data_IF_227124084898
#
_entry.id   IF_227124084898
#
_cell.length_a   1.000
_cell.length_b   1.000
_cell.length_c   1.000
_cell.angle_alpha   90.00
_cell.angle_beta   90.00
_cell.angle_gamma   90.00
#
_symmetry.space_group_name_H-M   'P 1'
#
loop_
_entity.id
_entity.type
_entity.pdbx_description
1 polymer ?
#
# COMPACT_ATOMS: atom_id res chain seq x y z
N UNK A 1 0.99 -8.32 12.43
CA UNK A 1 1.83 -7.78 12.03
C UNK A 1 2.43 -7.06 12.77
N UNK A 2 3.91 -6.41 12.23
CA UNK A 2 5.02 -5.97 13.08
C UNK A 2 4.42 -4.35 13.54
N UNK A 3 3.22 -3.62 13.10
CA UNK A 3 2.72 -2.68 13.88
C UNK A 3 1.34 -3.24 14.69
N UNK A 4 1.27 -4.47 14.82
CA UNK A 4 0.20 -4.80 16.15
C UNK A 4 1.59 -5.11 17.26
N UNK A 5 2.44 -5.30 16.56
CA UNK A 5 3.38 -5.90 17.89
C UNK A 5 4.00 -4.45 18.35
N UNK A 6 4.22 -3.42 17.45
CA UNK A 6 4.36 -2.18 18.04
C UNK A 6 3.36 -1.71 19.18
N UNK A 7 2.02 -1.69 19.15
CA UNK A 7 0.87 -1.28 19.72
C UNK A 7 1.20 -2.08 20.79
N UNK A 8 1.07 -3.37 20.71
CA UNK A 8 1.01 -4.53 22.13
C UNK A 8 2.08 -4.04 22.64
N UNK A 9 3.55 -3.63 22.41
CA UNK A 9 4.55 -3.40 23.37
C UNK A 9 4.51 -2.21 24.38
N UNK A 10 3.45 -1.07 23.33
CA UNK A 10 3.14 0.00 23.56
C UNK A 10 2.18 -0.01 25.36
N UNK A 11 0.91 -0.81 24.88
CA UNK A 11 0.30 -1.10 25.75
C UNK A 11 1.07 -1.51 27.17
N UNK A 12 1.80 -2.68 26.47
CA UNK A 12 2.49 -3.04 28.03
C UNK A 12 3.30 -2.65 28.55
N UNK A 13 3.87 -1.34 28.33
CA UNK A 13 5.20 -0.70 28.70
C UNK A 13 4.54 0.22 29.88
N UNK A 14 2.98 0.01 29.83
CA UNK A 14 2.28 1.01 31.05
C UNK A 14 2.27 -0.39 32.53
N UNK A 15 2.39 -1.17 32.38
CA UNK A 15 2.57 -2.36 33.78
C UNK A 15 3.97 -2.97 33.48
N UNK A 16 4.55 -2.75 33.43
CA UNK A 16 6.12 -3.77 33.47
C UNK A 16 7.45 -2.54 34.08
N UNK A 17 8.15 -3.11 34.38
CA UNK A 17 9.67 -2.55 34.93
C UNK A 17 10.38 -1.72 34.55
N UNK A 18 10.82 -0.38 34.76
CA UNK A 18 11.29 0.58 34.24
C UNK A 18 12.39 0.14 32.89
N UNK A 19 13.56 -1.00 33.74
CA UNK A 19 14.25 -1.70 32.72
C UNK A 19 13.71 -2.92 31.86
N UNK A 20 12.25 -2.91 31.69
CA UNK A 20 11.68 -4.02 30.66
C UNK A 20 10.89 -2.90 29.89
N UNK A 21 10.29 -1.39 30.19
CA UNK A 21 9.70 -0.82 29.50
C UNK A 21 11.62 0.14 28.48
N UNK A 22 12.12 0.40 29.37
CA UNK A 22 13.63 0.52 28.42
C UNK A 22 13.63 -0.25 27.03
N UNK A 23 14.02 -1.59 27.48
CA UNK A 23 14.00 -2.89 26.23
C UNK A 23 12.82 -2.45 25.39
N UNK A 24 11.40 -2.56 25.60
CA UNK A 24 10.44 -2.26 24.80
C UNK A 24 10.40 -1.31 23.54
N UNK A 25 11.09 -0.08 24.37
CA UNK A 25 11.28 1.15 23.97
C UNK A 25 12.24 1.19 22.58
N UNK A 26 13.09 0.56 22.95
CA UNK A 26 14.20 0.25 21.90
C UNK A 26 13.96 -0.84 21.05
N UNK A 27 13.11 -2.12 21.17
CA UNK A 27 12.73 -2.82 20.50
C UNK A 27 11.41 -1.87 19.76
N UNK A 28 11.03 -1.28 19.80
CA UNK A 28 9.77 -0.34 19.05
C UNK A 28 10.30 0.53 18.51
N UNK A 29 11.50 1.22 19.05
CA UNK A 29 12.06 2.05 17.89
C UNK A 29 12.38 0.85 16.59
N UNK A 30 13.18 -0.05 16.55
CA UNK A 30 14.08 -0.91 15.51
C UNK A 30 13.04 -0.86 14.68
N UNK A 31 11.30 -1.85 15.47
CA UNK A 31 10.10 -1.29 14.13
C UNK A 31 9.83 -0.79 13.41
N UNK A 32 9.56 0.64 14.21
CA UNK A 32 9.97 1.46 14.05
C UNK A 32 9.79 2.31 12.36
N UNK A 33 11.68 2.01 12.50
CA UNK A 33 12.45 2.21 11.40
C UNK A 33 12.60 0.95 10.13
N UNK A 34 11.95 -0.10 10.51
CA UNK A 34 11.85 -0.62 9.44
C UNK A 34 10.77 -0.29 8.85
N UNK A 35 9.76 -0.24 9.64
CA UNK A 35 8.21 0.08 8.56
C UNK A 35 8.69 1.76 8.28
N UNK A 36 9.25 2.42 8.51
CA UNK A 36 9.38 3.83 7.99
C UNK A 36 10.21 3.50 6.38
N UNK A 37 11.82 2.82 6.66
CA UNK A 37 12.07 2.60 5.51
C UNK A 37 11.61 1.76 4.52
N UNK A 38 10.69 1.23 4.79
CA UNK A 38 9.94 0.26 4.36
C UNK A 38 8.44 0.61 4.02
N UNK A 39 8.56 2.19 3.82
CA UNK A 39 7.27 3.09 3.02
C UNK A 39 5.83 2.79 4.27
N UNK A 40 5.96 1.82 4.97
CA UNK A 40 4.48 1.31 5.52
C UNK A 40 3.36 2.33 5.62
N UNK A 41 3.56 3.24 6.24
CA UNK A 41 2.56 4.62 6.34
C UNK A 41 2.61 5.79 5.07
N UNK A 42 2.95 5.28 3.48
CA UNK A 42 2.80 5.53 2.44
C UNK A 42 2.29 4.79 1.92
N UNK A 43 1.60 3.96 1.90
CA UNK A 43 1.26 2.32 1.31
C UNK A 43 -0.55 3.63 0.61
N UNK A 44 -0.97 3.72 1.26
CA UNK A 44 -2.61 4.07 1.05
C UNK A 44 -2.21 4.99 0.07
N UNK A 45 -1.61 6.14 0.70
CA UNK A 45 -1.25 7.34 -0.64
C UNK A 45 -0.65 6.65 -2.36
N UNK A 46 0.62 5.81 -1.77
CA UNK A 46 0.59 4.83 -2.98
C UNK A 46 -0.35 4.29 -3.65
N UNK A 47 -1.21 3.83 -3.15
CA UNK A 47 -2.19 2.52 -3.92
C UNK A 47 -3.28 4.32 -4.29
N UNK A 48 -3.31 5.04 -3.74
CA UNK A 48 -4.77 6.38 -4.14
C UNK A 48 -3.87 6.73 -5.53
N UNK A 49 -2.73 7.03 -5.29
CA UNK A 49 -2.01 7.95 -6.24
C UNK A 49 -1.93 7.07 -7.76
N UNK A 50 -1.91 5.56 -7.15
CA UNK A 50 -1.55 4.36 -8.73
C UNK A 50 -3.03 4.21 -9.31
N UNK A 51 -3.56 4.49 -8.58
CA UNK A 51 -4.87 3.91 -8.82
C UNK A 51 -6.11 5.31 -9.56
N UNK A 52 -5.69 6.23 -9.24
CA UNK A 52 -5.62 7.61 -10.05
C UNK A 52 -5.28 7.85 -11.30
N UNK A 53 -3.76 7.55 -11.22
CA UNK A 53 -2.99 7.52 -12.63
C UNK A 53 -4.21 6.90 -13.85
N UNK A 54 -4.50 5.62 -12.88
CA UNK A 54 -5.66 5.16 -14.18
C UNK A 54 -7.01 4.73 -14.20
N UNK A 55 -7.67 6.05 -13.21
CA UNK A 55 -9.09 6.40 -13.31
C UNK A 55 -9.74 5.00 -12.62
N UNK A 56 -9.40 4.47 -11.46
CA UNK A 56 -9.79 3.70 -11.06
C UNK A 56 -10.64 4.60 -9.91
N UNK A 57 -10.44 5.84 -9.45
CA UNK A 57 -11.24 6.64 -8.18
C UNK A 57 -12.79 6.72 -8.75
N UNK A 58 -12.96 6.58 -9.75
CA UNK A 58 -14.59 7.14 -9.98
C UNK A 58 -15.31 5.70 -9.92
N UNK A 59 -14.53 4.26 -10.15
CA UNK A 59 -14.59 2.95 -9.95
C UNK A 59 -14.95 2.88 -8.49
N UNK A 60 -14.71 3.70 -7.17
CA UNK A 60 -14.36 3.17 -5.77
C UNK A 60 -13.16 1.97 -5.70
N UNK A 61 -12.79 2.04 -4.78
CA UNK A 61 -11.61 1.08 -4.43
C UNK A 61 -12.07 -0.07 -3.96
N UNK A 62 -13.29 0.07 -3.15
CA UNK A 62 -13.76 -1.16 -1.97
C UNK A 62 -14.95 -2.07 -3.25
N UNK A 63 -14.69 -1.64 -4.56
CA UNK A 63 -15.91 -2.54 -5.06
C UNK A 63 -15.54 -3.45 -5.80
N UNK A 64 -16.27 -4.71 -5.69
CA UNK A 64 -15.74 -5.95 -5.82
C UNK A 64 -15.43 -6.27 -7.63
N UNK A 65 -14.33 -6.63 -7.13
CA UNK A 65 -13.26 -6.98 -8.91
C UNK A 65 -14.55 -7.84 -9.64
N UNK A 66 -15.14 -9.07 -8.94
CA UNK A 66 -16.21 -9.90 -10.10
C UNK A 66 -17.68 -8.88 -10.63
N UNK A 67 -17.48 -7.30 -10.35
CA UNK A 67 -18.57 -6.68 -10.82
C UNK A 67 -17.96 -5.50 -11.72
N UNK A 68 -17.06 -5.53 -12.00
CA UNK A 68 -15.79 -4.61 -13.10
C UNK A 68 -16.20 -5.37 -14.30
N UNK A 69 -16.04 -4.26 -15.42
CA UNK A 69 -15.64 -4.88 -16.68
C UNK A 69 -14.27 -5.06 -17.04
N UNK A 70 -14.47 -5.72 -18.53
CA UNK A 70 -12.94 -6.42 -18.57
C UNK A 70 -11.93 -5.59 -19.05
N UNK A 71 -12.30 -3.85 -19.31
CA UNK A 71 -11.13 -2.77 -19.29
C UNK A 71 -11.02 -2.21 -17.62
N UNK A 72 -11.79 -2.15 -16.84
CA UNK A 72 -11.28 -1.87 -15.03
C UNK A 72 -10.84 -2.78 -14.81
N UNK A 73 -11.24 -4.31 -15.18
CA UNK A 73 -9.88 -5.57 -14.52
C UNK A 73 -8.69 -5.31 -15.02
N UNK A 74 -8.30 -5.04 -16.23
CA UNK A 74 -7.49 -4.69 -16.95
C UNK A 74 -5.93 -3.11 -16.49
N UNK A 75 -7.38 -2.58 -16.17
CA UNK A 75 -6.90 -1.19 -14.65
C UNK A 75 -6.02 -1.66 -13.46
N UNK A 76 -7.48 -2.84 -12.72
CA UNK A 76 -6.95 -2.65 -11.86
C UNK A 76 -5.42 -3.80 -11.75
N UNK A 77 -5.64 -4.72 -12.89
CA UNK A 77 -4.63 -5.40 -13.09
C UNK A 77 -3.41 -4.72 -12.90
N UNK A 78 -3.30 -3.90 -14.13
CA UNK A 78 -2.14 -2.59 -14.33
C UNK A 78 -1.80 -2.23 -12.73
N UNK A 79 -2.67 -1.47 -12.34
CA UNK A 79 -2.23 -1.09 -11.02
C UNK A 79 -1.46 -1.70 -10.11
N UNK A 80 -1.79 -2.96 -9.58
CA UNK A 80 -1.01 -3.66 -9.07
C UNK A 80 0.35 -4.54 -9.34
N UNK A 81 0.33 -4.17 -10.81
CA UNK A 81 1.52 -4.54 -11.26
C UNK A 81 2.19 -2.95 -11.06
N UNK A 82 2.34 -2.25 -11.24
CA UNK A 82 2.99 -1.31 -10.99
C UNK A 82 3.01 -1.13 -9.46
N UNK A 83 2.42 -1.35 -8.63
CA UNK A 83 2.59 -1.14 -6.76
C UNK A 83 3.74 -2.10 -6.85
N UNK A 84 4.31 -3.22 -7.17
CA UNK A 84 4.82 -4.16 -7.37
C UNK A 84 6.62 -2.98 -7.65
N UNK A 85 6.27 -2.26 -7.76
CA UNK A 85 7.24 -1.24 -8.09
C UNK A 85 8.21 -1.91 -8.92
N UNK A 86 8.11 -2.55 -10.41
CA UNK A 86 8.98 -3.46 -11.49
C UNK A 86 9.93 -2.65 -12.15
N UNK A 87 11.01 -2.98 -11.81
CA UNK A 87 12.37 -2.61 -13.09
C UNK A 87 12.06 -2.73 -14.69
N UNK A 88 12.02 -3.43 -14.96
CA UNK A 88 10.80 -3.48 -15.84
C UNK A 88 9.52 -4.24 -16.61
N UNK A 89 8.45 -3.65 -17.25
CA UNK A 89 7.37 -3.99 -17.17
C UNK A 89 7.15 -4.08 -19.05
N UNK A 90 6.97 -5.40 -19.52
CA UNK A 90 6.78 -5.56 -21.06
C UNK A 90 5.39 -5.25 -21.01
N UNK A 91 4.49 -4.87 -21.81
CA UNK A 91 3.32 -4.97 -21.96
C UNK A 91 2.63 -5.21 -23.39
N UNK A 92 2.29 -6.12 -23.86
CA UNK A 92 1.65 -5.78 -25.17
C UNK A 92 0.32 -5.52 -25.61
N UNK A 93 0.64 -4.65 -26.20
CA UNK A 93 -0.66 -3.40 -26.71
C UNK A 93 -1.17 -3.00 -25.52
N UNK A 94 -0.26 -2.23 -24.42
CA UNK A 94 -1.43 -1.68 -23.53
C UNK A 94 -2.37 -0.60 -23.44
N UNK A 95 -2.30 0.38 -24.70
CA UNK A 95 -3.15 1.21 -25.26
C UNK A 95 -4.47 1.40 -25.25
N UNK A 96 -4.62 -0.71 -25.83
CA UNK A 96 -5.93 -0.54 -26.15
C UNK A 96 -7.19 -0.48 -25.00
N UNK A 97 -6.60 -0.47 -23.46
CA UNK A 97 -7.67 -0.58 -22.25
C UNK A 97 -7.46 0.33 -21.41
N UNK A 98 -6.45 1.48 -21.79
CA UNK A 98 -6.41 3.13 -21.41
C UNK A 98 -7.03 3.85 -22.31
N UNK A 99 -7.96 3.82 -22.27
CA UNK A 99 -8.89 5.13 -23.52
C UNK A 99 -8.36 6.49 -23.23
N UNK A 100 -8.26 7.23 -24.00
CA UNK A 100 -7.72 8.52 -24.22
C UNK A 100 -8.16 9.01 -23.65
N UNK A 101 -8.63 9.79 -22.71
CA UNK A 101 -9.56 10.70 -21.92
C UNK A 101 -8.49 11.95 -21.05
N UNK A 102 -7.24 11.43 -20.98
CA UNK A 102 -6.48 12.82 -19.82
C UNK A 102 -5.27 12.83 -20.18
N UNK A 103 -5.42 13.56 -21.68
CA UNK A 103 -4.38 14.55 -22.15
C UNK A 103 -4.57 15.62 -22.36
N UNK A 104 -4.76 16.45 -21.36
CA UNK A 104 -4.71 17.71 -21.70
C UNK A 104 -3.45 18.42 -20.76
#
# INVERSE_FOLDING_TARGET
VMEQNINDAYNRMGDVSEDEMNKLLEQVGEWQEILEQRGFYEIDAVIERTAAGLGLMDIGLDRDVTELSGGQRTKVLLTKLLLEKPTILLLDEPTNYLDVEHIQ
#
